data_IF_273263749421
#
_entry.id   IF_273263749421
#
_cell.length_a   1.000
_cell.length_b   1.000
_cell.length_c   1.000
_cell.angle_alpha   90.00
_cell.angle_beta   90.00
_cell.angle_gamma   90.00
#
_symmetry.space_group_name_H-M   'P 1'
#
loop_
_entity.id
_entity.type
_entity.pdbx_description
1 polymer ?
#
# COMPACT_ATOMS: atom_id res chain seq x y z
N UNK A 1 0.94 4.09 -6.48
CA UNK A 1 1.37 5.04 -7.33
C UNK A 1 -0.20 6.33 -7.43
N UNK A 2 -0.32 7.39 -8.00
CA UNK A 2 -1.39 8.01 -7.39
C UNK A 2 -1.43 8.19 -9.09
N UNK A 3 -2.39 9.00 -9.21
CA UNK A 3 -3.49 9.50 -10.33
C UNK A 3 -2.60 9.76 -11.40
N UNK A 4 -1.78 10.92 -10.78
CA UNK A 4 -0.72 11.38 -11.97
C UNK A 4 0.69 10.90 -12.24
N UNK A 5 0.79 9.78 -11.91
CA UNK A 5 1.84 8.51 -12.15
C UNK A 5 1.23 8.03 -12.43
N UNK A 6 -0.16 7.42 -12.91
CA UNK A 6 -0.79 6.38 -13.39
C UNK A 6 -0.85 7.26 -14.87
N UNK A 7 -1.01 8.47 -15.30
CA UNK A 7 -1.57 9.18 -16.31
C UNK A 7 -0.42 9.17 -17.00
N UNK A 8 0.78 9.81 -16.59
CA UNK A 8 2.12 9.92 -17.27
C UNK A 8 2.72 8.48 -17.60
N UNK A 9 1.78 7.28 -17.17
CA UNK A 9 2.57 5.73 -18.00
C UNK A 9 1.06 5.58 -19.13
N UNK A 10 0.52 5.72 -19.00
CA UNK A 10 -0.51 6.03 -20.51
C UNK A 10 -1.77 5.50 -19.70
N UNK A 11 -1.97 5.08 -18.31
CA UNK A 11 -3.59 4.84 -18.31
C UNK A 11 -4.44 5.78 -17.47
N UNK A 12 -5.01 5.64 -17.37
CA UNK A 12 -6.98 6.90 -17.43
C UNK A 12 -6.35 6.90 -15.60
N UNK A 13 -6.31 6.35 -14.63
CA UNK A 13 -6.10 5.91 -13.41
C UNK A 13 -5.22 5.06 -12.95
N UNK A 14 -4.84 5.44 -11.59
CA UNK A 14 -4.71 4.35 -10.52
C UNK A 14 -5.32 3.21 -10.60
N UNK A 15 -4.76 2.04 -10.26
CA UNK A 15 -5.14 0.83 -10.58
C UNK A 15 -6.23 0.48 -8.86
N UNK A 16 -5.40 0.91 -7.84
CA UNK A 16 -6.09 1.15 -6.95
C UNK A 16 -7.32 2.19 -6.55
N UNK A 17 -8.36 2.38 -5.51
CA UNK A 17 -9.06 3.23 -5.12
C UNK A 17 -8.63 3.59 -3.73
N UNK A 18 -8.70 4.94 -3.53
CA UNK A 18 -8.07 5.75 -2.33
C UNK A 18 -8.59 4.58 -1.11
N UNK A 19 -9.72 4.69 -0.46
CA UNK A 19 -10.45 4.30 0.19
C UNK A 19 -10.13 3.32 0.64
N UNK A 20 -9.94 2.18 -0.85
CA UNK A 20 -9.16 0.62 -0.58
C UNK A 20 -7.37 0.76 0.21
N UNK A 21 -6.90 1.74 -0.61
CA UNK A 21 -6.05 1.61 0.07
C UNK A 21 -5.59 2.06 1.30
N UNK A 22 -5.64 3.30 1.89
CA UNK A 22 -6.49 3.66 3.14
C UNK A 22 -6.81 3.18 4.27
N UNK A 23 -7.86 2.07 3.66
CA UNK A 23 -8.57 1.08 4.42
C UNK A 23 -7.47 -0.24 4.91
N UNK A 24 -6.86 -0.29 3.74
CA UNK A 24 -5.94 -1.23 3.99
C UNK A 24 -4.65 -1.38 4.92
N UNK A 25 -4.18 0.10 4.62
CA UNK A 25 -2.63 0.36 5.48
C UNK A 25 -3.27 0.64 6.42
N UNK A 26 -4.45 1.63 6.87
CA UNK A 26 -5.02 1.36 8.77
C UNK A 26 -4.87 -0.39 9.10
N UNK A 27 -5.53 -1.23 8.79
CA UNK A 27 -5.29 -2.53 9.08
C UNK A 27 -3.91 -2.92 9.48
N UNK A 28 -3.28 -2.98 8.41
CA UNK A 28 -1.49 -3.36 8.31
C UNK A 28 -0.78 -2.11 9.28
N UNK A 29 -1.19 -1.20 9.35
CA UNK A 29 -0.99 -0.51 10.96
C UNK A 29 -1.17 -0.94 12.52
N UNK A 30 -2.63 -1.04 12.24
CA UNK A 30 -3.28 -1.60 13.51
C UNK A 30 -3.07 -3.04 14.00
N UNK A 31 -2.72 -3.56 13.26
CA UNK A 31 -1.72 -5.57 13.12
C UNK A 31 -0.28 -5.13 13.16
N UNK A 32 0.09 -4.27 13.21
CA UNK A 32 1.84 -4.35 13.17
C UNK A 32 2.46 -4.30 14.75
N UNK A 33 3.64 -5.02 14.95
CA UNK A 33 4.00 -5.71 16.28
C UNK A 33 5.69 -5.60 16.00
N UNK A 34 6.14 -5.47 17.28
CA UNK A 34 7.59 -5.75 17.31
C UNK A 34 8.21 -6.86 16.80
N UNK A 35 7.51 -7.90 16.66
CA UNK A 35 7.86 -9.16 16.45
C UNK A 35 8.08 -9.79 15.06
N UNK A 36 6.73 -9.61 14.67
CA UNK A 36 6.28 -9.86 13.19
C UNK A 36 6.29 -9.34 11.84
N UNK A 37 6.46 -7.64 12.46
CA UNK A 37 6.51 -6.49 11.47
C UNK A 37 6.91 -5.81 11.24
N UNK A 38 8.15 -5.70 12.47
CA UNK A 38 9.50 -4.75 12.46
C UNK A 38 10.14 -4.72 11.60
N UNK A 39 10.76 -3.85 10.70
CA UNK A 39 11.41 -3.84 10.07
C UNK A 39 11.04 -4.54 8.42
N UNK A 40 10.04 -4.88 8.18
CA UNK A 40 9.31 -5.14 6.79
C UNK A 40 9.12 -3.83 5.94
N UNK A 41 9.28 -4.37 4.95
CA UNK A 41 8.79 -3.54 3.52
C UNK A 41 7.30 -3.92 3.71
N UNK A 42 6.11 -3.28 3.88
CA UNK A 42 4.48 -3.90 3.34
C UNK A 42 3.83 -3.20 2.55
N UNK A 43 3.32 -4.15 1.91
CA UNK A 43 2.23 -2.97 1.34
C UNK A 43 0.83 -2.77 2.14
N UNK A 44 -0.30 -2.21 1.20
CA UNK A 44 -1.17 -1.75 1.66
C UNK A 44 -2.44 -3.04 2.20
N UNK A 45 -2.16 -3.78 1.12
CA UNK A 45 -2.73 -4.97 1.43
C UNK A 45 -2.16 -6.42 2.66
N UNK A 46 -1.16 -5.84 3.12
CA UNK A 46 -0.08 -7.08 4.30
C UNK A 46 1.21 -7.65 3.37
N UNK A 47 0.89 -7.28 2.12
CA UNK A 47 1.96 -8.01 1.43
C UNK A 47 3.31 -7.56 1.69
N UNK A 48 4.32 -8.60 2.17
CA UNK A 48 5.53 -7.89 2.50
C UNK A 48 6.42 -7.86 0.96
N UNK A 49 7.39 -6.94 0.93
CA UNK A 49 8.34 -7.02 -0.39
C UNK A 49 9.60 -6.80 0.46
N UNK A 50 10.58 -7.18 -0.91
CA UNK A 50 11.98 -6.48 -0.38
C UNK A 50 11.79 -5.26 -0.63
N UNK A 51 12.94 -4.69 0.01
CA UNK A 51 13.79 -3.49 0.46
C UNK A 51 14.04 -3.19 -1.61
#
# INVERSE_FOLDING_TARGET
>A
MGNNGAQLLGMEKAEVEIDVSVSGMIKVIDAANRGDTSGKFMLYDGTVKPW
#
